data_IF_642257690478
#
_entry.id   IF_642257690478
#
_cell.length_a   1.000
_cell.length_b   1.000
_cell.length_c   1.000
_cell.angle_alpha   90.00
_cell.angle_beta   90.00
_cell.angle_gamma   90.00
#
_symmetry.space_group_name_H-M   'P 1'
#
loop_
_entity.id
_entity.type
_entity.pdbx_description
1 polymer ?
#
# COMPACT_ATOMS: atom_id res chain seq x y z
N UNK A 1 1.68 -14.13 23.67
CA UNK A 1 2.92 -13.56 23.21
C UNK A 1 2.75 -12.58 22.04
N UNK A 2 2.11 -11.34 22.37
CA UNK A 2 1.42 -10.54 20.84
C UNK A 2 2.34 -10.58 19.93
N UNK A 3 2.34 -10.93 18.35
CA UNK A 3 3.16 -10.67 17.58
C UNK A 3 3.34 -9.16 17.55
N UNK A 4 4.99 -8.75 17.28
CA UNK A 4 5.11 -7.02 16.83
C UNK A 4 3.99 -6.67 16.03
N UNK A 5 3.26 -5.28 16.28
CA UNK A 5 2.27 -4.56 15.49
C UNK A 5 2.88 -4.54 13.65
N UNK A 6 2.31 -5.93 12.90
CA UNK A 6 2.73 -5.82 11.55
C UNK A 6 2.27 -4.76 10.94
N UNK A 7 2.48 -3.97 9.82
CA UNK A 7 1.93 -2.99 8.73
C UNK A 7 1.76 -3.27 7.75
N UNK A 8 0.82 -3.72 7.08
CA UNK A 8 0.98 -3.85 5.64
C UNK A 8 0.93 -2.85 4.90
N UNK A 9 2.07 -2.83 3.72
CA UNK A 9 2.40 -1.99 3.00
C UNK A 9 2.53 -2.61 1.63
N UNK A 10 1.41 -1.60 0.86
CA UNK A 10 0.85 -2.24 -0.82
C UNK A 10 2.35 -1.65 -1.14
N UNK A 11 2.69 -1.89 -2.37
CA UNK A 11 4.01 -1.60 -3.37
C UNK A 11 2.76 -0.89 -4.80
N UNK A 12 2.00 0.30 -5.01
CA UNK A 12 1.25 0.15 -5.83
C UNK A 12 1.24 1.52 -6.88
N UNK A 13 2.67 1.93 -7.04
CA UNK A 13 3.69 2.01 -8.29
C UNK A 13 4.83 3.12 -8.60
N UNK A 14 5.20 3.00 -9.62
CA UNK A 14 6.26 4.24 -10.09
C UNK A 14 6.04 3.49 -11.20
N UNK A 15 6.05 5.26 -12.73
CA UNK A 15 5.75 5.01 -13.84
C UNK A 15 6.40 3.55 -15.11
N UNK A 16 4.56 3.47 -15.23
CA UNK A 16 4.84 2.25 -16.32
C UNK A 16 5.58 2.48 -17.68
N UNK A 17 7.23 1.83 -17.61
CA UNK A 17 8.09 2.69 -18.95
C UNK A 17 7.94 1.75 -19.99
N UNK A 18 7.10 0.51 -20.04
CA UNK A 18 7.24 -0.50 -20.75
C UNK A 18 5.24 -0.64 -21.61
N UNK A 19 4.49 -0.48 -20.61
CA UNK A 19 2.83 -0.92 -20.98
C UNK A 19 2.31 0.61 -21.37
N UNK A 20 2.60 1.70 -21.22
CA UNK A 20 2.15 3.09 -21.73
C UNK A 20 1.00 3.39 -20.22
N UNK A 21 0.37 2.34 -19.46
CA UNK A 21 -0.54 2.15 -18.80
C UNK A 21 0.04 1.88 -16.94
N UNK A 22 -0.01 2.55 -16.24
CA UNK A 22 0.15 2.51 -15.01
C UNK A 22 0.07 1.53 -14.23
N UNK A 23 0.87 0.34 -14.16
CA UNK A 23 0.80 -0.98 -14.08
C UNK A 23 -0.47 -1.11 -12.56
N UNK A 24 -0.50 -0.60 -11.82
CA UNK A 24 -1.56 -0.69 -10.90
C UNK A 24 -2.98 -0.57 -10.91
N UNK A 25 -3.13 0.42 -12.04
CA UNK A 25 -4.71 0.49 -12.16
C UNK A 25 -4.91 -0.26 -13.58
N UNK A 26 -3.75 -1.82 -13.86
CA UNK A 26 -4.81 -2.66 -14.96
C UNK A 26 -5.48 -3.39 -14.52
N UNK A 27 -6.32 -3.75 -15.15
CA UNK A 27 -7.87 -4.15 -14.96
C UNK A 27 -7.82 -5.71 -14.74
N UNK A 28 -8.22 -6.04 -13.69
CA UNK A 28 -8.72 -7.86 -13.74
C UNK A 28 -9.86 -7.94 -14.63
N UNK A 29 -10.00 -9.05 -15.17
CA UNK A 29 -11.12 -9.64 -15.66
C UNK A 29 -12.21 -9.17 -15.87
N UNK A 30 -12.38 -8.91 -14.33
CA UNK A 30 -14.18 -8.49 -13.39
C UNK A 30 -13.46 -7.14 -13.67
N UNK A 31 -12.93 -6.28 -14.08
CA UNK A 31 -13.08 -4.88 -14.09
C UNK A 31 -11.89 -4.16 -13.05
N UNK A 32 -12.11 -5.00 -11.89
CA UNK A 32 -11.03 -5.03 -10.71
C UNK A 32 -9.70 -4.26 -10.82
N UNK A 33 -9.14 -2.76 -10.63
CA UNK A 33 -7.48 -2.23 -10.44
C UNK A 33 -7.16 -3.20 -9.73
N UNK A 34 -5.71 -3.80 -10.06
CA UNK A 34 -4.86 -4.80 -9.41
C UNK A 34 -4.17 -4.14 -8.05
N UNK A 35 -4.38 -2.53 -7.82
CA UNK A 35 -4.15 -2.46 -5.81
C UNK A 35 -5.32 -2.74 -5.45
N UNK A 36 -6.58 -2.38 -5.96
CA UNK A 36 -7.77 -2.83 -5.19
C UNK A 36 -8.11 -3.86 -4.86
N UNK A 37 -7.52 -5.14 -5.96
CA UNK A 37 -7.35 -6.17 -5.67
C UNK A 37 -6.38 -6.46 -4.59
N UNK A 38 -5.22 -6.45 -4.59
CA UNK A 38 -4.53 -6.71 -3.82
C UNK A 38 -5.11 -5.95 -2.00
N UNK A 39 -5.46 -4.98 -2.15
CA UNK A 39 -6.01 -4.05 -1.35
C UNK A 39 -6.87 -4.79 -0.45
N UNK A 40 -8.09 -5.53 -0.69
CA UNK A 40 -9.09 -6.25 -0.67
C UNK A 40 -8.26 -7.85 0.26
N UNK A 41 -7.49 -8.21 -0.59
CA UNK A 41 -6.40 -9.09 0.12
C UNK A 41 -6.11 -8.96 1.76
N UNK A 42 -5.56 -7.49 1.38
CA UNK A 42 -4.41 -6.91 2.85
C UNK A 42 -6.08 -6.99 4.02
N UNK A 43 -7.00 -6.04 3.34
CA UNK A 43 -8.01 -6.01 4.67
C UNK A 43 -8.79 -7.30 5.28
N UNK A 44 -8.49 -8.22 4.46
CA UNK A 44 -8.84 -9.56 4.99
C UNK A 44 -7.77 -10.28 6.11
N UNK A 45 -6.68 -10.08 5.97
CA UNK A 45 -5.74 -10.27 7.10
C UNK A 45 -5.23 -9.77 8.34
N UNK A 46 -5.67 -8.42 7.70
CA UNK A 46 -5.15 -7.30 8.38
C UNK A 46 -6.77 -6.16 8.91
N UNK A 47 -7.33 -7.28 9.90
CA UNK A 47 -8.73 -5.98 10.05
C UNK A 47 -8.15 -5.16 10.96
N UNK A 48 -9.58 -4.37 11.15
CA UNK A 48 -9.16 -2.87 11.91
C UNK A 48 -8.88 -3.47 13.53
N UNK A 49 -7.99 -2.30 14.19
CA UNK A 49 -7.97 -1.27 14.16
C UNK A 49 -6.91 -0.76 12.95
N UNK A 50 -6.25 -2.03 12.09
CA UNK A 50 -5.19 -1.60 11.58
C UNK A 50 -4.94 -1.18 10.36
N UNK A 51 -4.19 0.20 10.37
CA UNK A 51 -3.60 0.73 9.25
C UNK A 51 -2.98 -0.08 7.95
N UNK A 52 -3.64 0.13 6.85
CA UNK A 52 -3.21 -0.38 5.77
C UNK A 52 -1.79 0.98 5.04
N UNK A 53 -1.35 0.93 4.16
CA UNK A 53 -0.57 1.86 3.48
C UNK A 53 -0.28 1.34 1.87
N UNK A 54 -0.31 2.64 1.27
CA UNK A 54 -0.18 2.06 0.03
C UNK A 54 1.01 3.18 -0.22
N UNK A 55 2.40 2.82 -1.01
CA UNK A 55 3.19 3.61 -1.75
C UNK A 55 2.67 3.49 -3.11
N UNK A 56 3.14 5.02 -3.29
CA UNK A 56 2.88 5.83 -4.34
C UNK A 56 4.12 6.45 -5.13
N UNK A 57 4.84 6.39 -6.25
CA UNK A 57 5.70 7.57 -6.71
C UNK A 57 4.88 8.77 -6.98
N UNK A 58 5.69 9.92 -6.74
CA UNK A 58 5.15 11.50 -7.09
C UNK A 58 4.11 11.35 -8.13
N UNK A 59 5.02 10.63 -9.29
CA UNK A 59 4.22 10.74 -10.71
C UNK A 59 3.15 9.61 -11.09
N UNK A 60 2.48 8.90 -10.07
CA UNK A 60 1.47 7.73 -10.17
C UNK A 60 0.51 8.23 -10.33
N UNK A 61 0.03 8.31 -11.48
CA UNK A 61 -1.70 8.36 -11.68
C UNK A 61 -2.44 8.04 -10.90
N UNK A 62 -4.12 8.62 -10.45
CA UNK A 62 -4.90 8.12 -9.25
C UNK A 62 -6.17 7.82 -10.05
N UNK A 63 -6.75 7.07 -9.27
CA UNK A 63 -8.21 7.05 -10.00
C UNK A 63 -9.22 7.60 -8.84
N UNK A 64 -10.77 7.86 -9.26
CA UNK A 64 -11.46 8.44 -8.06
C UNK A 64 -11.37 7.95 -6.59
N UNK A 65 -10.80 6.63 -6.51
CA UNK A 65 -10.60 5.75 -5.03
C UNK A 65 -9.46 6.37 -4.58
N UNK A 66 -8.36 6.20 -5.09
CA UNK A 66 -7.07 6.79 -4.57
C UNK A 66 -6.73 8.71 -4.47
N UNK A 67 -7.45 8.99 -5.14
CA UNK A 67 -7.83 10.60 -4.89
C UNK A 67 -8.06 11.38 -3.99
N UNK A 68 -9.76 10.28 -3.41
CA UNK A 68 -10.28 10.50 -2.19
C UNK A 68 -9.64 10.29 -1.01
N UNK A 69 -8.97 8.84 -1.24
CA UNK A 69 -7.92 8.87 0.03
C UNK A 69 -6.97 10.01 0.59
N UNK A 70 -6.38 10.85 -0.49
CA UNK A 70 -5.22 11.90 -0.96
C UNK A 70 -6.03 13.20 -0.32
N UNK A 71 -7.05 13.32 -0.62
CA UNK A 71 -8.08 14.39 -0.14
C UNK A 71 -8.81 14.49 1.02
N UNK A 72 -8.97 13.11 1.59
CA UNK A 72 -8.78 12.80 3.15
C UNK A 72 -7.82 13.22 4.19
N UNK A 73 -6.18 12.48 3.49
CA UNK A 73 -5.57 13.27 4.66
C UNK A 73 -4.98 14.49 4.38
N UNK A 74 -5.37 15.08 3.48
CA UNK A 74 -5.39 16.91 3.61
C UNK A 74 -6.36 17.43 4.57
N UNK A 75 -7.58 16.58 5.29
CA UNK A 75 -8.66 17.52 5.85
C UNK A 75 -8.62 16.68 7.70
N UNK A 76 -7.39 16.49 8.17
CA UNK A 76 -7.49 16.23 9.75
C UNK A 76 -8.02 17.17 10.43
N UNK A 77 -10.11 16.94 10.43
CA UNK A 77 -10.46 17.66 11.08
C UNK A 77 -12.26 17.20 10.93
N UNK A 78 -12.12 15.59 11.53
CA UNK A 78 -13.99 15.48 11.73
C UNK A 78 -13.86 14.42 12.05
N UNK A 79 -13.34 13.73 13.49
CA UNK A 79 -13.48 12.81 13.62
C UNK A 79 -15.12 12.69 14.85
N UNK A 80 -16.26 12.36 14.11
CA UNK A 80 -17.83 12.20 14.71
C UNK A 80 -18.11 10.82 13.86
N UNK A 81 -18.78 9.88 14.03
CA UNK A 81 -19.52 9.27 13.75
C UNK A 81 -19.58 7.69 13.19
N UNK A 82 -19.74 6.93 13.82
CA UNK A 82 -19.73 5.84 13.38
C UNK A 82 -18.41 4.79 13.05
N UNK A 83 -17.70 4.08 13.82
CA UNK A 83 -16.43 3.30 13.56
C UNK A 83 -16.14 2.53 12.36
N UNK A 84 -15.47 2.64 11.33
CA UNK A 84 -15.57 2.11 10.06
C UNK A 84 -15.25 0.63 10.21
N UNK A 85 -16.23 -0.14 9.27
CA UNK A 85 -16.32 -1.80 9.49
C UNK A 85 -15.13 -2.05 8.72
N UNK A 86 -13.95 -1.26 8.18
CA UNK A 86 -12.60 -1.62 7.18
C UNK A 86 -11.72 -1.26 7.52
N UNK A 87 -10.57 -1.43 7.77
CA UNK A 87 -8.80 -0.95 8.05
C UNK A 87 -8.83 0.17 7.06
N UNK A 88 -8.78 1.48 7.98
CA UNK A 88 -7.84 2.47 7.49
C UNK A 88 -7.10 2.54 6.55
N UNK A 89 -7.26 3.08 5.36
CA UNK A 89 -5.95 3.16 4.04
C UNK A 89 -5.08 4.35 4.30
N UNK A 90 -4.26 4.53 4.01
CA UNK A 90 -3.40 5.41 4.25
C UNK A 90 -1.88 5.73 2.89
N UNK A 91 -1.71 6.85 2.51
CA UNK A 91 -0.85 6.52 1.28
C UNK A 91 0.26 7.17 1.74
N UNK A 92 1.58 6.83 0.81
CA UNK A 92 2.81 7.19 1.08
C UNK A 92 3.55 7.30 0.01
N UNK A 93 3.48 8.98 -0.29
CA UNK A 93 4.30 9.33 -1.17
C UNK A 93 5.59 9.32 -1.00
N UNK A 94 6.10 8.59 -2.23
CA UNK A 94 7.34 8.20 -2.43
C UNK A 94 8.13 9.64 -2.66
N UNK A 95 9.18 10.01 -1.54
CA UNK A 95 10.14 11.29 -1.98
C UNK A 95 11.57 10.76 -1.83
N UNK A 96 11.93 11.34 -3.53
CA UNK A 96 13.20 11.78 -3.96
C UNK A 96 14.05 12.24 -3.42
N UNK A 97 15.36 11.79 -3.07
CA UNK A 97 16.42 12.80 -2.93
C UNK A 97 16.29 13.53 -3.82
N UNK A 98 16.31 14.80 -3.53
CA UNK A 98 16.30 15.91 -4.05
C UNK A 98 17.95 16.04 -5.33
N UNK A 99 18.92 15.84 -5.06
CA UNK A 99 20.08 15.40 -5.61
C UNK A 99 20.12 14.81 -6.59
N UNK A 100 19.23 13.22 -6.80
CA UNK A 100 19.06 12.51 -7.52
C UNK A 100 17.36 11.44 -7.78
N UNK A 101 16.97 12.94 -8.11
CA UNK A 101 15.32 12.18 -8.24
C UNK A 101 15.04 10.63 -9.50
N UNK A 102 16.37 10.58 -10.62
CA UNK A 102 16.38 8.86 -10.85
C UNK A 102 16.41 7.99 -10.01
N UNK A 103 17.09 8.53 -8.97
CA UNK A 103 17.16 7.20 -8.23
C UNK A 103 16.21 6.87 -7.02
N UNK A 104 14.75 7.19 -7.15
CA UNK A 104 13.86 7.71 -6.41
C UNK A 104 12.79 6.37 -7.26
N UNK A 105 13.19 5.58 -8.35
CA UNK A 105 12.25 4.76 -9.20
C UNK A 105 12.30 3.24 -8.52
N UNK A 106 11.11 2.88 -8.33
CA UNK A 106 10.44 1.58 -8.19
C UNK A 106 10.37 0.78 -6.96
N UNK A 107 10.25 -0.33 -6.50
CA UNK A 107 10.40 -0.83 -5.44
C UNK A 107 11.05 -0.41 -3.76
N UNK A 108 12.30 0.05 -4.36
CA UNK A 108 13.26 0.80 -2.67
C UNK A 108 12.56 2.12 -2.59
N UNK A 109 11.85 2.78 -3.16
CA UNK A 109 11.70 4.03 -3.30
C UNK A 109 10.20 3.80 -1.72
N UNK A 110 9.62 3.22 -2.38
CA UNK A 110 8.16 2.91 -1.63
C UNK A 110 8.75 2.35 -0.36
N UNK A 111 9.43 1.62 -0.38
CA UNK A 111 10.19 0.20 1.16
C UNK A 111 11.34 1.84 2.21
N UNK A 112 11.62 2.86 1.38
CA UNK A 112 12.31 3.84 1.68
C UNK A 112 11.39 4.54 2.49
N UNK A 113 10.36 5.21 1.63
CA UNK A 113 9.10 5.73 1.97
C UNK A 113 8.44 5.08 3.46
N UNK A 114 8.18 3.84 3.54
CA UNK A 114 8.17 3.02 4.35
C UNK A 114 8.37 3.16 5.82
N UNK A 115 9.70 2.96 5.40
CA UNK A 115 10.98 2.98 6.80
C UNK A 115 11.20 4.37 7.12
N UNK A 116 10.91 5.47 6.51
CA UNK A 116 11.01 6.90 6.92
C UNK A 116 9.33 7.23 7.76
N UNK A 117 8.28 6.45 7.74
CA UNK A 117 7.09 6.75 8.37
C UNK A 117 7.57 6.05 9.17
N UNK A 118 7.84 4.69 9.50
CA UNK A 118 8.23 4.05 10.59
C UNK A 118 9.44 2.91 10.51
N UNK A 119 10.33 3.59 11.33
CA UNK A 119 11.79 2.78 10.98
C UNK A 119 11.98 1.63 12.20
N UNK A 120 10.65 1.50 12.56
CA UNK A 120 10.85 0.03 13.99
C UNK A 120 9.26 -0.68 13.61
N UNK A 121 8.71 -0.67 12.90
CA UNK A 121 7.88 -1.11 12.06
C UNK A 121 8.29 -2.65 11.47
N UNK A 122 7.41 -3.59 11.72
CA UNK A 122 7.34 -4.72 10.70
C UNK A 122 6.60 -4.31 9.55
N UNK A 123 7.31 -4.29 8.19
CA UNK A 123 6.34 -4.10 7.50
C UNK A 123 6.33 -5.64 6.61
N UNK A 124 5.12 -5.88 6.26
CA UNK A 124 4.72 -6.72 5.71
C UNK A 124 4.22 -6.23 4.04
N UNK A 125 5.06 -6.52 3.17
CA UNK A 125 5.19 -6.22 1.92
C UNK A 125 4.71 -6.91 0.76
N UNK A 126 3.85 -5.92 0.17
CA UNK A 126 2.99 -7.05 -0.71
C UNK A 126 3.40 -5.93 -2.33
N UNK A 127 3.22 -6.25 -3.63
CA UNK A 127 3.31 -5.50 -4.91
C UNK A 127 2.14 -5.70 -5.54
N UNK A 128 1.60 -5.04 -5.93
CA UNK A 128 0.13 -4.61 -7.15
C UNK A 128 0.17 -6.36 -8.06
N UNK A 129 1.74 -6.40 -8.75
CA UNK A 129 1.68 -7.29 -9.42
C UNK A 129 1.23 -8.66 -9.24
N UNK A 130 1.16 -8.94 -8.13
CA UNK A 130 0.52 -10.29 -7.54
C UNK A 130 -0.86 -10.67 -7.15
N UNK A 131 -2.16 -10.22 -8.32
CA UNK A 131 -3.39 -10.22 -7.78
C UNK A 131 -4.13 -11.77 -7.44
N UNK A 132 -3.44 -12.59 -7.68
CA UNK A 132 -3.69 -14.09 -7.29
C UNK A 132 -2.75 -14.52 -6.17
N UNK A 133 -2.44 -13.55 -5.27
CA UNK A 133 -1.84 -13.92 -4.13
C UNK A 133 -2.88 -14.23 -3.08
N UNK A 134 -2.44 -15.88 -3.10
CA UNK A 134 -3.43 -15.92 -1.72
C UNK A 134 -3.08 -15.90 -0.27
N UNK A 135 -3.99 -15.93 0.96
CA UNK A 135 -4.10 -15.38 2.34
C UNK A 135 -2.80 -16.05 2.91
N UNK A 136 -3.28 -17.57 2.28
CA UNK A 136 -2.43 -18.34 2.86
C UNK A 136 -0.75 -18.10 2.73
N UNK A 137 -0.01 -17.80 2.12
CA UNK A 137 1.27 -17.39 1.70
C UNK A 137 1.35 -16.41 2.73
N UNK A 138 0.89 -15.26 2.65
CA UNK A 138 1.04 -14.35 3.78
C UNK A 138 0.99 -14.51 5.18
N UNK A 139 0.21 -15.57 5.79
CA UNK A 139 0.16 -16.07 7.20
C UNK A 139 1.33 -17.07 7.58
N UNK A 140 1.88 -18.08 5.95
CA UNK A 140 2.82 -18.52 5.93
C UNK A 140 4.04 -18.16 6.47
N UNK A 141 4.35 -16.49 6.10
CA UNK A 141 5.55 -15.91 5.68
C UNK A 141 5.50 -14.84 7.50
N UNK A 142 4.20 -14.51 7.65
CA UNK A 142 4.00 -14.19 9.36
C UNK A 142 4.50 -14.89 10.53
N UNK A 143 3.63 -16.49 10.23
CA UNK A 143 4.71 -17.52 11.09
C UNK A 143 5.67 -17.65 11.38
N UNK A 144 6.36 -17.62 10.04
CA UNK A 144 8.16 -18.18 10.09
C UNK A 144 8.49 -16.72 10.37
N UNK A 145 8.23 -15.82 10.76
CA UNK A 145 8.91 -14.75 11.24
C UNK A 145 8.86 -14.90 12.36
N UNK A 146 8.01 -15.34 13.56
CA UNK A 146 8.02 -15.86 15.12
C UNK A 146 9.07 -16.90 15.14
N UNK A 147 9.79 -16.90 14.71
CA UNK A 147 11.11 -18.20 14.81
C UNK A 147 12.83 -17.48 15.00
#
# INVERSE_FOLDING_TARGET
>A
MGLPAMRPLLLAGGKSTRMGTPTHLLRMPDGTPLYQRQLQLLRAIFPEPQTIYISLAPESETDEYLDGLLSAESDETSENGDSPKEPRVKILRDKPPAEKPRYAAGPAAGLLSAYRYDPWANWVVVTCEYPLLPPDAIYHLMDKRGI
#
